data_IF_346468351631
#
_entry.id   IF_346468351631
#
_cell.length_a   1.000
_cell.length_b   1.000
_cell.length_c   1.000
_cell.angle_alpha   90.00
_cell.angle_beta   90.00
_cell.angle_gamma   90.00
#
_symmetry.space_group_name_H-M   'P 1'
#
loop_
_entity.id
_entity.type
_entity.pdbx_description
1 polymer ?
#
# COMPACT_ATOMS: atom_id res chain seq x y z
N UNK A 1 -1.08 -8.50 -10.89
CA UNK A 1 -0.55 -7.85 -9.17
C UNK A 1 -2.32 -8.59 -7.80
N UNK A 2 -1.53 -9.36 -6.87
CA UNK A 2 -2.45 -9.82 -6.15
C UNK A 2 -3.11 -8.72 -5.47
N UNK A 3 -4.61 -8.67 -4.97
CA UNK A 3 -5.25 -7.42 -3.70
C UNK A 3 -4.92 -8.08 -2.31
N UNK A 4 -4.34 -6.73 -2.08
CA UNK A 4 -4.06 -6.71 -0.54
C UNK A 4 -4.79 -6.27 0.23
N UNK A 5 -5.76 -7.66 1.21
CA UNK A 5 -6.70 -7.91 2.04
C UNK A 5 -5.75 -6.79 3.83
N UNK A 6 -5.89 -6.17 4.26
CA UNK A 6 -5.42 -5.20 5.19
C UNK A 6 -5.70 -6.46 6.86
N UNK A 7 -5.13 -6.66 7.45
CA UNK A 7 -5.43 -7.32 8.11
C UNK A 7 -5.54 -6.42 10.03
N UNK A 8 -4.75 -5.52 9.73
CA UNK A 8 -4.55 -4.63 11.10
C UNK A 8 -5.65 -3.35 10.35
N UNK A 9 -5.95 -2.36 11.51
CA UNK A 9 -7.09 -1.09 10.85
C UNK A 9 -5.72 -0.37 10.03
N UNK A 10 -4.56 -0.35 10.72
CA UNK A 10 -3.00 0.54 10.66
C UNK A 10 -2.72 0.02 8.58
N UNK A 11 -3.78 -1.16 8.67
CA UNK A 11 -2.93 -1.33 6.83
C UNK A 11 -3.40 -1.01 6.04
N UNK A 12 -3.27 -0.66 4.90
CA UNK A 12 -3.65 -0.19 3.49
C UNK A 12 -4.32 -1.05 2.83
N UNK A 13 -5.62 -1.57 2.33
CA UNK A 13 -5.97 -2.44 0.90
C UNK A 13 -4.99 -1.82 -0.11
N UNK A 14 -5.13 -2.92 -0.56
CA UNK A 14 -4.29 -2.54 -2.73
C UNK A 14 -4.97 -3.60 -3.25
N UNK A 15 -5.08 -2.91 -4.17
CA UNK A 15 -6.30 -3.61 -5.35
C UNK A 15 -5.19 -3.61 -6.49
N UNK A 16 -5.35 -4.19 -7.45
CA UNK A 16 -4.61 -4.59 -9.04
C UNK A 16 -4.75 -2.92 -9.85
N UNK A 17 -4.23 -2.51 -9.97
CA UNK A 17 -4.64 -1.17 -10.96
C UNK A 17 -4.53 -0.03 -9.98
N UNK A 18 -4.87 -0.12 -8.75
CA UNK A 18 -5.04 0.96 -7.87
C UNK A 18 -3.61 1.96 -7.65
N UNK A 19 -3.02 3.45 -7.84
CA UNK A 19 -1.97 4.19 -6.99
C UNK A 19 -2.65 4.63 -5.73
N UNK A 20 -1.04 4.14 -5.56
CA UNK A 20 -0.99 4.35 -4.02
C UNK A 20 0.61 5.30 -3.68
N UNK A 21 0.02 6.51 -3.41
CA UNK A 21 1.65 7.73 -3.00
C UNK A 21 1.87 7.02 -1.67
N UNK A 22 3.46 6.54 -1.83
CA UNK A 22 4.57 5.90 -1.47
C UNK A 22 4.80 7.24 -0.18
N UNK A 23 4.79 7.17 0.74
CA UNK A 23 5.51 8.49 1.47
C UNK A 23 6.49 8.13 2.60
N UNK A 24 7.01 7.00 2.66
CA UNK A 24 7.69 6.08 4.01
C UNK A 24 8.17 4.75 2.89
N UNK A 25 9.20 4.28 2.76
CA UNK A 25 9.80 3.02 2.91
C UNK A 25 10.19 2.78 4.26
N UNK A 26 10.11 1.69 4.61
CA UNK A 26 11.13 0.88 6.21
C UNK A 26 11.84 -0.12 5.56
N UNK A 27 12.92 -0.03 5.66
CA UNK A 27 13.95 -1.44 5.59
C UNK A 27 13.59 -2.57 6.16
N UNK A 28 12.50 -2.98 6.62
CA UNK A 28 11.41 -4.22 6.93
C UNK A 28 10.53 -4.88 5.74
N UNK A 29 10.67 -3.87 4.74
CA UNK A 29 9.44 -4.09 3.83
C UNK A 29 8.51 -3.51 3.34
N UNK A 30 8.23 -2.88 4.39
CA UNK A 30 6.75 -2.23 4.29
C UNK A 30 6.78 -0.44 3.96
N UNK A 31 5.84 -0.22 2.91
CA UNK A 31 5.78 0.62 2.62
C UNK A 31 4.86 1.43 3.55
N UNK A 32 4.66 2.84 4.15
CA UNK A 32 3.72 3.63 4.02
C UNK A 32 3.06 4.74 2.94
N UNK A 33 1.30 4.66 2.75
CA UNK A 33 0.91 5.63 1.85
C UNK A 33 -0.18 5.99 1.92
N UNK A 34 -0.83 6.65 0.74
CA UNK A 34 -2.12 6.79 0.67
C UNK A 34 -2.45 6.25 -0.59
N UNK A 35 -3.52 5.55 -0.36
CA UNK A 35 -4.60 4.98 -1.72
C UNK A 35 -5.25 6.19 -2.18
N UNK A 36 -4.75 6.66 -3.51
CA UNK A 36 -5.56 7.62 -4.36
C UNK A 36 -6.99 7.35 -4.74
N UNK A 37 -7.11 6.00 -4.70
CA UNK A 37 -8.79 5.36 -4.60
C UNK A 37 -9.84 5.99 -3.52
N UNK A 38 -9.33 5.66 -2.21
CA UNK A 38 -9.97 5.24 -1.32
C UNK A 38 -9.42 6.80 -0.45
N UNK A 39 -8.67 7.24 -0.67
CA UNK A 39 -7.86 8.17 -0.03
C UNK A 39 -7.73 7.92 1.58
N UNK A 40 -7.25 6.50 1.79
CA UNK A 40 -6.73 5.67 3.11
C UNK A 40 -5.66 5.99 3.00
N UNK A 41 -4.98 6.21 4.20
CA UNK A 41 -3.81 5.72 4.35
C UNK A 41 -3.42 4.44 5.40
N UNK A 42 -1.95 4.22 4.88
CA UNK A 42 -1.58 2.92 6.23
C UNK A 42 -0.76 1.96 5.57
N UNK A 43 -0.58 1.07 6.14
CA UNK A 43 0.94 0.79 5.86
C UNK A 43 0.44 -0.66 4.71
N UNK A 44 1.42 -0.63 4.16
CA UNK A 44 1.56 -2.09 2.91
C UNK A 44 2.45 -2.39 2.43
N UNK A 45 2.83 -3.93 2.41
CA UNK A 45 3.82 -4.84 1.94
C UNK A 45 4.30 -4.34 0.38
N UNK A 46 5.84 -3.58 0.47
CA UNK A 46 6.02 -3.05 -0.70
C UNK A 46 6.14 -3.98 -2.22
N UNK A 47 6.37 -5.14 -1.75
CA UNK A 47 6.72 -6.15 -2.75
C UNK A 47 5.09 -6.38 -3.93
N UNK A 48 3.93 -5.61 -3.03
CA UNK A 48 2.98 -5.56 -4.03
C UNK A 48 2.53 -4.22 -5.18
N UNK A 49 3.28 -3.57 -4.74
CA UNK A 49 3.61 -1.82 -5.80
C UNK A 49 5.24 -1.95 -6.68
N UNK A 50 4.66 -1.30 -7.75
CA UNK A 50 5.76 -1.64 -8.46
C UNK A 50 6.04 -0.39 -9.14
N UNK A 51 7.57 0.17 -9.36
CA UNK A 51 7.23 1.89 -9.64
C UNK A 51 7.44 1.54 -11.18
N UNK A 52 6.14 3.03 -11.21
CA UNK A 52 5.50 3.31 -12.43
C UNK A 52 7.11 4.09 -13.27
#
# INVERSE_FOLDING_TARGET
>A
MYQYRPQNEDELELREGDRVDVMQQCDDGWFVGVSRRTQKFGTFPGNYVAPV
#
